data_IF_154199363770
#
_entry.id   IF_154199363770
#
_cell.length_a   1.000
_cell.length_b   1.000
_cell.length_c   1.000
_cell.angle_alpha   90.00
_cell.angle_beta   90.00
_cell.angle_gamma   90.00
#
_symmetry.space_group_name_H-M   'P 1'
#
loop_
_entity.id
_entity.type
_entity.pdbx_description
1 polymer ?
#
# COMPACT_ATOMS: atom_id res chain seq x y z
N UNK A 1 5.99 -19.62 17.23
CA UNK A 1 7.26 -18.97 17.15
C UNK A 1 8.28 -18.99 18.02
N UNK A 2 9.59 -19.10 17.96
CA UNK A 2 11.03 -19.00 18.44
C UNK A 2 11.63 -17.70 18.85
N UNK A 3 10.87 -16.93 18.18
CA UNK A 3 11.54 -15.26 18.13
C UNK A 3 12.96 -15.09 17.33
N UNK A 4 13.39 -16.36 16.74
CA UNK A 4 14.77 -15.94 16.48
C UNK A 4 14.46 -15.58 14.91
N UNK A 5 14.77 -14.26 14.80
CA UNK A 5 15.65 -13.91 12.62
C UNK A 5 16.62 -15.15 12.33
N UNK A 6 16.30 -15.20 11.35
CA UNK A 6 17.09 -15.93 10.49
C UNK A 6 17.42 -14.91 8.85
N UNK A 7 18.79 -14.95 8.44
CA UNK A 7 18.15 -14.16 6.90
C UNK A 7 17.82 -15.03 6.04
N UNK A 8 17.54 -14.81 5.33
CA UNK A 8 16.94 -15.26 4.27
C UNK A 8 17.83 -14.80 3.02
N UNK A 9 18.20 -16.22 1.66
CA UNK A 9 18.88 -16.00 0.78
C UNK A 9 18.27 -15.79 -0.55
N UNK A 10 18.86 -15.27 -1.21
CA UNK A 10 18.31 -14.69 -2.47
C UNK A 10 17.18 -13.53 -2.51
N UNK A 11 17.50 -12.40 -1.46
CA UNK A 11 16.45 -11.35 -1.68
C UNK A 11 17.15 -10.36 -2.82
N UNK A 12 16.06 -10.00 -3.75
CA UNK A 12 16.55 -8.77 -4.72
C UNK A 12 17.31 -7.55 -4.33
N UNK A 13 18.38 -7.43 -4.93
CA UNK A 13 19.22 -6.35 -4.80
C UNK A 13 18.17 -5.11 -4.61
N UNK A 14 18.48 -4.11 -3.94
CA UNK A 14 17.29 -2.68 -3.15
C UNK A 14 18.18 -1.76 -2.94
N UNK A 15 17.86 -0.79 -3.33
CA UNK A 15 18.21 0.71 -3.21
C UNK A 15 17.51 1.24 -1.83
N UNK A 16 18.53 0.99 -0.74
CA UNK A 16 17.83 1.00 0.47
C UNK A 16 18.46 2.76 0.84
N UNK A 17 17.63 3.62 0.03
CA UNK A 17 17.58 5.13 -0.10
C UNK A 17 16.40 6.06 0.22
N UNK A 18 16.54 6.90 1.11
CA UNK A 18 15.29 7.23 1.86
C UNK A 18 13.99 6.50 2.25
N UNK A 19 13.23 6.54 1.61
CA UNK A 19 12.06 5.68 1.88
C UNK A 19 11.95 4.32 0.66
N UNK A 20 13.38 4.24 0.03
CA UNK A 20 13.58 2.99 -0.85
C UNK A 20 14.07 1.77 0.15
N UNK A 21 13.80 0.42 -0.18
CA UNK A 21 14.23 -0.85 0.21
C UNK A 21 13.55 -1.67 -0.30
N UNK A 22 13.83 -2.58 0.88
CA UNK A 22 12.67 -4.42 0.36
C UNK A 22 11.42 -3.59 1.38
N UNK A 23 9.79 -3.59 0.65
CA UNK A 23 8.94 -2.62 0.71
C UNK A 23 7.78 -3.46 1.40
N UNK A 24 7.66 -4.67 0.83
CA UNK A 24 6.11 -5.43 1.30
C UNK A 24 6.45 -6.71 0.54
N UNK A 25 5.69 -7.81 1.11
CA UNK A 25 5.75 -9.14 1.02
C UNK A 25 3.97 -9.30 1.44
N UNK A 26 4.47 -10.28 0.21
CA UNK A 26 2.76 -11.14 0.01
C UNK A 26 2.79 -12.12 -0.50
N UNK A 27 2.39 -13.19 0.16
CA UNK A 27 1.83 -14.76 -0.21
C UNK A 27 0.77 -15.02 -0.91
N UNK A 28 0.84 -15.73 -2.54
CA UNK A 28 0.06 -16.51 -2.74
C UNK A 28 -1.09 -17.02 -2.09
N UNK A 29 -2.12 -16.60 -2.81
CA UNK A 29 -3.58 -17.11 -2.16
C UNK A 29 -3.33 -18.94 -2.08
N UNK A 30 -2.82 -19.53 -2.67
CA UNK A 30 -2.29 -21.07 -2.64
C UNK A 30 -1.00 -21.33 -1.78
N UNK A 31 -0.72 -20.21 -1.10
CA UNK A 31 0.48 -20.67 -0.61
C UNK A 31 0.78 -22.02 -0.14
N UNK A 32 0.43 -22.57 0.79
CA UNK A 32 0.19 -23.82 0.96
C UNK A 32 0.81 -24.74 -0.03
N UNK A 33 0.22 -24.59 -1.09
CA UNK A 33 0.95 -25.50 -2.03
C UNK A 33 1.67 -25.32 -2.70
N UNK A 34 1.97 -24.52 -3.13
CA UNK A 34 2.57 -23.69 -4.27
C UNK A 34 4.56 -22.87 -3.62
N UNK A 35 4.04 -22.72 -2.19
CA UNK A 35 5.39 -21.84 -1.07
C UNK A 35 5.48 -20.07 -2.04
N UNK A 36 4.76 -20.01 -3.22
CA UNK A 36 4.84 -18.79 -3.94
C UNK A 36 4.93 -17.27 -2.82
N UNK A 37 5.39 -16.51 -3.22
CA UNK A 37 5.99 -15.12 -2.16
C UNK A 37 6.07 -14.23 -3.58
N UNK A 38 5.89 -12.84 -2.84
CA UNK A 38 5.61 -11.62 -3.90
C UNK A 38 6.44 -10.56 -2.98
N UNK A 39 7.22 -9.84 -3.14
CA UNK A 39 8.24 -9.20 -3.17
C UNK A 39 8.27 -7.91 -3.21
N UNK A 40 7.82 -6.11 -3.07
CA UNK A 40 7.65 -5.36 -3.58
C UNK A 40 9.18 -4.76 -3.26
N UNK A 41 9.93 -3.77 -3.69
CA UNK A 41 10.94 -3.33 -3.27
C UNK A 41 11.13 -2.17 -4.39
N UNK A 42 12.17 -1.39 -3.57
CA UNK A 42 13.06 -0.34 -4.86
C UNK A 42 14.01 -0.77 -5.52
N UNK A 43 13.56 -0.67 -7.10
CA UNK A 43 15.00 -1.16 -8.08
C UNK A 43 15.58 -0.07 -8.48
N UNK A 44 17.04 0.27 -8.68
CA UNK A 44 17.95 1.31 -9.16
C UNK A 44 18.55 0.65 -10.80
N UNK A 45 18.73 2.02 -11.40
CA UNK A 45 20.03 1.40 -11.99
C UNK A 45 20.27 3.17 -12.86
N UNK A 46 21.54 2.24 -13.18
CA UNK A 46 22.14 3.64 -13.20
C UNK A 46 22.14 4.47 -14.68
N UNK A 47 22.08 5.65 -15.14
CA UNK A 47 21.88 6.29 -16.33
C UNK A 47 22.38 7.40 -16.48
N UNK A 48 23.64 7.33 -16.93
CA UNK A 48 24.34 8.56 -17.63
C UNK A 48 24.94 9.44 -15.80
N UNK A 49 25.60 7.95 -15.28
CA UNK A 49 26.32 8.34 -14.10
C UNK A 49 25.30 8.50 -13.10
N UNK A 50 23.81 8.41 -12.99
CA UNK A 50 22.94 9.04 -12.13
C UNK A 50 22.58 7.10 -11.81
N UNK A 51 22.02 7.46 -10.16
CA UNK A 51 21.54 6.54 -9.99
C UNK A 51 19.41 6.48 -10.04
N UNK A 52 19.43 6.07 -10.83
CA UNK A 52 17.25 6.34 -11.16
C UNK A 52 16.80 5.03 -10.06
N UNK A 53 15.74 5.52 -9.73
CA UNK A 53 15.21 4.02 -8.85
C UNK A 53 13.71 3.91 -9.09
N UNK A 54 13.13 3.11 -9.17
CA UNK A 54 11.04 2.75 -9.23
C UNK A 54 11.04 1.41 -7.91
N UNK A 55 9.43 1.35 -7.89
CA UNK A 55 8.66 0.21 -7.55
C UNK A 55 8.91 -1.03 -8.29
N UNK A 56 9.55 -1.97 -8.02
CA UNK A 56 9.52 -3.40 -8.78
C UNK A 56 8.81 -4.33 -8.00
N UNK A 57 8.72 -5.43 -8.41
CA UNK A 57 8.08 -6.54 -7.88
C UNK A 57 8.38 -8.07 -8.81
N UNK A 58 9.00 -8.81 -7.39
CA UNK A 58 9.43 -10.31 -7.63
C UNK A 58 8.38 -11.14 -7.16
N UNK A 59 7.91 -11.84 -7.96
CA UNK A 59 7.95 -13.51 -8.02
C UNK A 59 8.90 -14.34 -7.50
N UNK A 60 8.35 -15.13 -6.37
CA UNK A 60 9.54 -16.18 -6.05
C UNK A 60 9.04 -17.25 -5.22
N UNK A 61 9.48 -18.60 -5.43
CA UNK A 61 9.32 -19.65 -4.22
C UNK A 61 10.45 -19.42 -2.95
N UNK A 62 9.67 -19.66 -2.31
CA UNK A 62 10.16 -19.86 -0.64
C UNK A 62 10.31 -21.20 -0.45
N UNK A 63 11.63 -21.46 -0.59
CA UNK A 63 12.22 -22.94 0.03
C UNK A 63 13.11 -22.70 1.23
N UNK A 64 12.77 -23.05 2.46
CA UNK A 64 13.13 -23.16 3.59
C UNK A 64 13.67 -21.37 3.76
N UNK A 65 14.94 -21.15 4.24
CA UNK A 65 14.92 -19.38 4.38
C UNK A 65 15.89 -18.94 2.90
N UNK A 66 15.53 -19.58 1.67
CA UNK A 66 15.84 -19.17 0.26
C UNK A 66 14.82 -18.96 -0.70
N UNK A 67 14.98 -17.97 -1.34
CA UNK A 67 14.10 -17.39 -2.05
C UNK A 67 14.95 -17.96 -4.21
N UNK A 68 13.76 -19.07 -4.31
CA UNK A 68 14.28 -20.20 -5.67
C UNK A 68 13.31 -19.53 -6.40
N UNK A 69 13.49 -19.36 -8.00
CA UNK A 69 12.62 -19.73 -9.47
C UNK A 69 12.57 -17.97 -9.23
N UNK A 70 13.21 -17.28 -9.17
CA UNK A 70 13.08 -15.45 -9.11
C UNK A 70 12.48 -15.12 -10.80
N UNK A 71 10.91 -14.24 -10.70
CA UNK A 71 10.89 -13.80 -12.17
C UNK A 71 10.11 -12.39 -11.67
N UNK A 72 10.79 -11.19 -12.05
CA UNK A 72 10.19 -9.75 -12.14
C UNK A 72 9.04 -9.68 -12.72
N UNK A 73 7.94 -9.64 -12.41
CA UNK A 73 6.73 -9.60 -12.64
C UNK A 73 6.02 -8.58 -13.26
N UNK A 74 6.66 -7.43 -11.95
CA UNK A 74 5.87 -6.09 -12.69
C UNK A 74 7.61 -4.77 -12.02
N UNK A 75 7.52 -3.93 -13.21
CA UNK A 75 8.22 -2.58 -12.92
C UNK A 75 7.56 -1.06 -13.53
N UNK A 76 7.53 -0.58 -12.53
CA UNK A 76 7.08 0.78 -12.50
C UNK A 76 7.73 1.36 -13.16
N UNK A 77 7.22 2.70 -14.54
CA UNK A 77 7.85 3.56 -15.23
C UNK A 77 7.28 4.87 -15.15
N UNK A 78 8.25 5.66 -15.49
CA UNK A 78 9.51 6.09 -15.32
C UNK A 78 10.38 5.26 -13.86
N UNK A 79 11.60 5.51 -14.15
CA UNK A 79 12.67 5.54 -13.26
C UNK A 79 13.02 7.08 -13.17
N UNK A 80 12.96 7.17 -11.51
CA UNK A 80 13.40 8.52 -11.14
C UNK A 80 14.61 8.78 -10.34
N UNK A 81 15.13 9.94 -10.18
CA UNK A 81 16.03 10.24 -9.14
C UNK A 81 15.71 10.31 -7.79
N UNK A 82 14.28 10.32 -7.45
CA UNK A 82 13.84 10.84 -6.25
C UNK A 82 13.79 9.65 -5.36
N UNK A 83 13.94 9.86 -4.09
CA UNK A 83 13.99 8.81 -3.02
C UNK A 83 12.47 8.67 -2.27
N UNK A 84 11.48 9.13 -2.46
CA UNK A 84 10.37 8.81 -1.89
C UNK A 84 9.05 8.50 -2.51
N UNK A 85 8.01 8.27 -1.99
CA UNK A 85 6.28 7.57 -2.47
C UNK A 85 6.68 6.63 -3.64
N UNK A 86 7.06 5.29 -2.99
CA UNK A 86 7.18 4.56 -3.55
C UNK A 86 5.60 3.39 -3.78
N UNK A 87 4.91 4.31 -3.21
CA UNK A 87 3.85 2.68 -2.71
C UNK A 87 4.01 1.39 -2.11
N UNK A 88 4.16 0.74 -3.65
CA UNK A 88 4.64 -0.40 -3.31
C UNK A 88 3.86 -1.90 -1.88
N UNK A 89 2.54 -0.87 -1.82
CA UNK A 89 2.00 -2.47 -0.93
C UNK A 89 1.20 -3.19 -2.41
N UNK A 90 1.46 -4.43 -1.63
CA UNK A 90 0.82 -5.75 -2.28
C UNK A 90 -0.44 -6.19 -1.66
N UNK A 91 -1.76 -6.67 -2.65
CA UNK A 91 -2.82 -7.76 -1.68
C UNK A 91 -3.17 -8.59 -3.38
N UNK A 92 -3.72 -9.34 -3.01
CA UNK A 92 -4.34 -10.13 -3.66
C UNK A 92 -6.00 -9.78 -3.44
N UNK A 93 -6.56 -9.61 -4.63
CA UNK A 93 -8.53 -9.60 -5.33
C UNK A 93 -9.07 -10.68 -5.05
N UNK A 94 -9.64 -10.96 -4.67
CA UNK A 94 -11.14 -12.49 -4.92
C UNK A 94 -11.11 -12.85 -6.22
N UNK A 95 -10.91 -11.86 -6.96
CA UNK A 95 -10.82 -12.37 -8.34
C UNK A 95 -8.93 -12.93 -8.82
N UNK A 96 -8.47 -13.35 -7.68
CA UNK A 96 -6.82 -14.13 -7.85
C UNK A 96 -5.67 -12.90 -8.40
N UNK A 97 -6.13 -11.91 -8.45
CA UNK A 97 -4.69 -11.14 -9.39
C UNK A 97 -4.04 -9.67 -8.61
N UNK A 98 -3.37 -9.90 -8.55
CA UNK A 98 -2.44 -8.73 -7.86
C UNK A 98 -2.47 -7.48 -8.11
N UNK A 99 -2.40 -6.94 -7.07
CA UNK A 99 -3.17 -5.54 -6.58
C UNK A 99 -2.07 -5.16 -6.12
N UNK A 100 -1.37 -3.90 -7.00
CA UNK A 100 0.00 -3.15 -6.57
C UNK A 100 0.28 -1.46 -6.44
N UNK A 101 0.43 -1.20 -5.43
CA UNK A 101 0.47 0.62 -5.31
C UNK A 101 2.05 1.07 -5.83
N UNK A 102 1.37 1.98 -6.74
CA UNK A 102 3.17 2.60 -6.95
C UNK A 102 2.50 4.04 -6.43
N UNK A 103 3.70 5.31 -5.68
CA UNK A 103 3.18 6.47 -5.21
C UNK A 103 3.82 7.34 -6.36
N UNK A 104 3.12 8.75 -6.46
CA UNK A 104 3.46 9.45 -7.52
C UNK A 104 5.11 9.88 -7.19
N UNK A 105 6.18 9.67 -6.80
CA UNK A 105 7.33 9.81 -6.34
C UNK A 105 7.43 11.15 -6.65
N UNK A 106 6.77 12.36 -6.21
CA UNK A 106 7.06 12.99 -6.09
C UNK A 106 6.91 14.33 -7.44
N UNK A 107 6.16 13.49 -8.09
CA UNK A 107 6.06 14.00 -9.55
C UNK A 107 4.24 14.34 -9.47
N UNK A 108 3.59 15.25 -8.82
CA UNK A 108 2.87 16.33 -8.95
C UNK A 108 2.50 17.68 -9.32
N UNK A 109 3.55 17.64 -9.44
CA UNK A 109 3.63 19.50 -9.85
C UNK A 109 3.01 19.65 -10.78
N UNK A 110 2.07 20.53 -11.38
CA UNK A 110 1.49 21.15 -12.90
C UNK A 110 2.05 20.67 -13.72
N UNK A 111 3.51 20.78 -14.34
CA UNK A 111 3.65 20.38 -15.30
C UNK A 111 4.35 18.64 -14.76
N UNK A 112 4.32 18.25 -14.36
CA UNK A 112 4.58 16.51 -14.34
C UNK A 112 3.34 15.24 -13.74
N UNK A 113 2.19 16.09 -13.16
CA UNK A 113 1.30 15.44 -13.14
C UNK A 113 1.09 14.51 -13.01
N UNK A 114 2.27 13.24 -12.71
CA UNK A 114 2.06 11.99 -12.84
C UNK A 114 0.87 11.20 -12.69
N UNK A 115 0.22 11.17 -11.45
CA UNK A 115 -0.59 10.73 -11.06
C UNK A 115 -1.89 10.92 -11.91
N UNK A 116 -2.08 11.67 -12.97
CA UNK A 116 -3.09 11.89 -13.57
C UNK A 116 -2.58 11.76 -15.09
N UNK A 117 -1.54 11.40 -15.16
CA UNK A 117 -1.21 10.71 -16.87
C UNK A 117 -0.87 8.98 -16.76
N UNK A 118 -1.84 8.47 -17.79
CA UNK A 118 -2.41 7.40 -17.74
C UNK A 118 -1.01 6.67 -19.00
N UNK A 119 0.36 7.66 -18.82
CA UNK A 119 0.85 6.85 -19.44
C UNK A 119 2.30 6.57 -18.65
N UNK A 120 2.08 6.62 -17.58
CA UNK A 120 3.17 6.03 -16.50
C UNK A 120 2.37 5.70 -15.47
N UNK A 121 3.36 4.45 -14.90
CA UNK A 121 3.03 3.85 -13.29
C UNK A 121 2.74 4.99 -12.42
N UNK A 122 3.27 6.18 -11.85
CA UNK A 122 3.62 6.89 -10.96
C UNK A 122 1.89 7.86 -10.33
N UNK A 123 1.56 7.26 -9.06
CA UNK A 123 0.33 7.67 -8.38
C UNK A 123 -1.14 6.44 -8.87
N UNK A 124 -0.62 5.22 -8.86
CA UNK A 124 -1.87 4.71 -8.92
C UNK A 124 -1.78 2.93 -8.45
N UNK A 125 -2.84 2.33 -8.42
CA UNK A 125 -2.96 0.81 -8.18
C UNK A 125 -3.43 0.29 -9.33
N UNK A 126 -2.11 -0.84 -9.80
CA UNK A 126 -2.03 -1.95 -10.48
C UNK A 126 -3.18 -3.34 -10.16
N UNK A 127 -2.90 -3.33 -11.62
CA UNK A 127 -3.42 -5.06 -11.57
C UNK A 127 -2.99 -6.16 -12.19
N UNK A 128 -2.57 -6.97 -11.92
CA UNK A 128 -2.08 -7.66 -12.66
C UNK A 128 -2.22 -9.03 -12.68
N UNK A 129 -2.09 -10.59 -13.25
CA UNK A 129 -1.83 -12.20 -12.97
C UNK A 129 -0.81 -12.02 -11.71
N UNK A 130 -0.54 -13.08 -11.21
CA UNK A 130 0.49 -13.61 -10.91
C UNK A 130 1.59 -13.93 -11.15
N UNK A 131 1.69 -13.98 -12.75
CA UNK A 131 2.55 -14.19 -13.66
C UNK A 131 3.06 -12.75 -13.94
N UNK A 132 2.45 -12.08 -13.67
CA UNK A 132 2.99 -10.78 -14.51
C UNK A 132 2.14 -10.41 -15.39
N UNK A 133 1.21 -10.87 -16.42
CA UNK A 133 0.25 -10.59 -17.93
C UNK A 133 -0.76 -9.84 -17.25
N UNK A 134 -1.17 -8.63 -17.99
CA UNK A 134 -2.31 -7.99 -18.30
C UNK A 134 -3.54 -8.75 -18.31
N UNK A 135 -4.55 -8.68 -17.30
CA UNK A 135 -5.82 -8.76 -17.11
C UNK A 135 -6.76 -8.04 -18.17
N UNK A 136 -7.04 -8.85 -18.96
CA UNK A 136 -8.20 -8.81 -20.36
C UNK A 136 -9.11 -7.46 -20.53
N UNK A 137 -9.76 -7.33 -18.88
CA UNK A 137 -10.48 -6.80 -18.69
C UNK A 137 -10.14 -5.56 -17.52
N UNK A 138 -8.94 -5.38 -17.64
CA UNK A 138 -8.39 -4.11 -17.13
C UNK A 138 -8.93 -2.95 -18.07
N UNK A 139 -9.54 -1.37 -17.26
CA UNK A 139 -9.78 -0.39 -17.89
C UNK A 139 -8.91 0.47 -18.78
N UNK A 140 -7.98 -0.19 -19.24
CA UNK A 140 -6.95 0.74 -20.13
C UNK A 140 -6.69 -0.25 -21.05
N UNK A 141 -6.94 -1.60 -20.82
CA UNK A 141 -6.48 -2.26 -22.44
C UNK A 141 -6.91 -2.40 -23.81
N UNK A 142 -5.55 -2.00 -24.61
CA UNK A 142 -5.67 -2.00 -25.99
C UNK A 142 -5.64 -0.38 -25.98
N UNK A 143 -5.68 0.50 -25.16
CA UNK A 143 -5.80 1.50 -25.40
C UNK A 143 -4.74 2.30 -25.76
N UNK A 144 -4.27 3.08 -26.69
CA UNK A 144 -2.81 3.55 -27.05
C UNK A 144 -2.82 4.50 -26.24
N UNK A 145 -1.29 4.46 -25.68
CA UNK A 145 -0.21 5.37 -24.89
C UNK A 145 -0.87 5.11 -23.78
N UNK A 146 -1.30 4.27 -22.92
CA UNK A 146 -1.90 3.58 -21.77
C UNK A 146 -0.96 3.02 -21.57
N UNK A 147 -0.64 2.70 -19.86
CA UNK A 147 -0.29 1.12 -19.22
C UNK A 147 -1.59 0.67 -18.85
N UNK A 148 -1.35 -0.32 -19.44
CA UNK A 148 -2.58 -1.54 -19.44
C UNK A 148 -2.70 -2.15 -17.90
N UNK A 149 -1.59 -2.13 -17.29
CA UNK A 149 -1.45 -2.39 -15.88
C UNK A 149 -2.54 -1.73 -14.58
N UNK A 150 -2.74 -0.13 -15.03
CA UNK A 150 -3.06 0.31 -14.47
C UNK A 150 -5.12 0.49 -14.37
N UNK A 151 -5.07 0.36 -12.83
CA UNK A 151 -6.69 -0.39 -11.92
C UNK A 151 -7.59 0.98 -12.25
N UNK A 152 -6.87 1.98 -10.93
CA UNK A 152 -7.20 3.14 -10.32
C UNK A 152 -5.71 4.24 -11.10
N UNK A 153 -6.15 5.72 -10.31
CA UNK A 153 -5.54 6.85 -10.68
C UNK A 153 -5.88 8.06 -9.90
N UNK A 154 -4.43 8.79 -9.85
CA UNK A 154 -5.05 10.17 -9.36
C UNK A 154 -4.51 9.91 -7.19
N UNK A 155 -3.66 9.22 -7.20
CA UNK A 155 -3.07 8.66 -5.63
C UNK A 155 -2.01 9.17 -5.71
N UNK A 156 -1.63 9.90 -4.31
CA UNK A 156 -0.34 10.48 -4.14
C UNK A 156 0.61 9.86 -3.54
N UNK A 157 0.62 8.46 -2.52
CA UNK A 157 1.27 7.67 -1.67
C UNK A 157 0.82 6.47 -1.13
N UNK A 158 -0.41 5.71 -1.74
CA UNK A 158 -0.65 4.60 -0.92
C UNK A 158 0.30 3.80 -0.40
N UNK A 159 -0.13 3.59 0.96
CA UNK A 159 1.08 3.08 1.77
C UNK A 159 -0.05 1.66 2.40
N UNK A 160 -1.10 1.76 2.48
CA UNK A 160 -1.89 0.67 3.02
C UNK A 160 -2.33 -0.02 2.04
N UNK A 161 -3.06 -1.63 2.22
CA UNK A 161 -4.13 -2.03 1.24
C UNK A 161 -4.89 -3.28 1.48
N UNK A 162 -5.60 -3.25 1.61
CA UNK A 162 -6.22 -4.57 2.24
C UNK A 162 -7.63 -5.16 1.37
N UNK A 163 -8.11 -5.73 1.07
CA UNK A 163 -9.16 -6.71 0.65
C UNK A 163 -10.61 -6.59 1.59
N UNK A 164 -11.64 -6.18 1.45
CA UNK A 164 -12.27 -6.27 1.89
C UNK A 164 -13.11 -7.20 2.82
N UNK A 165 -13.26 -8.11 2.96
CA UNK A 165 -13.35 -9.52 3.81
C UNK A 165 -15.24 -10.08 3.18
N UNK A 166 -16.05 -9.10 2.83
CA UNK A 166 -16.99 -9.53 2.64
C UNK A 166 -17.50 -9.00 1.09
N UNK A 167 -17.08 -7.83 0.75
CA UNK A 167 -17.31 -7.18 -0.24
C UNK A 167 -16.43 -7.84 -1.67
N UNK A 168 -15.45 -7.60 -0.98
CA UNK A 168 -14.06 -8.07 -2.01
C UNK A 168 -13.02 -7.12 -3.19
N UNK A 169 -13.84 -5.73 -2.47
CA UNK A 169 -13.63 -4.67 -2.73
C UNK A 169 -11.75 -4.14 -2.07
N UNK A 170 -11.53 -3.84 -3.09
CA UNK A 170 -9.54 -3.54 -2.69
C UNK A 170 -9.70 -1.82 -1.64
N UNK A 171 -9.66 -1.98 -0.28
CA UNK A 171 -9.19 -0.58 0.23
C UNK A 171 -7.73 -0.61 0.31
N UNK A 172 -7.56 1.04 0.05
CA UNK A 172 -6.47 1.62 0.21
C UNK A 172 -6.45 2.58 1.75
N UNK A 173 -5.48 2.98 2.24
CA UNK A 173 -4.86 4.16 2.85
C UNK A 173 -3.71 4.91 1.98
N UNK A 174 -3.61 6.55 1.80
CA UNK A 174 -2.37 6.87 1.06
C UNK A 174 -2.31 8.47 2.45
N UNK A 175 -0.92 8.51 1.98
CA UNK A 175 -0.23 9.59 2.86
C UNK A 175 -1.16 11.24 2.15
N UNK A 176 -1.40 12.25 2.40
CA UNK A 176 -1.70 13.44 2.09
C UNK A 176 -0.25 14.31 2.04
N UNK A 177 0.28 15.35 1.70
CA UNK A 177 0.90 16.51 2.55
C UNK A 177 1.32 16.88 3.57
N UNK A 178 0.89 17.76 3.97
CA UNK A 178 0.53 18.30 5.13
C UNK A 178 -0.96 18.55 5.80
N UNK A 179 -1.27 16.58 6.36
CA UNK A 179 -3.31 16.82 6.55
C UNK A 179 -3.32 16.28 4.78
N UNK A 180 -4.65 15.41 4.79
CA UNK A 180 -5.87 15.23 4.35
C UNK A 180 -4.99 13.11 3.79
N UNK A 181 -4.51 13.04 5.05
CA UNK A 181 -4.31 11.18 4.93
C UNK A 181 -5.51 10.91 4.56
N UNK A 182 -5.97 9.52 3.51
CA UNK A 182 -7.59 9.29 3.44
C UNK A 182 -7.16 7.50 3.54
N UNK A 183 -8.66 7.29 3.30
CA UNK A 183 -9.01 5.85 3.27
C UNK A 183 -10.01 6.08 1.94
N UNK A 184 -9.57 4.99 1.25
CA UNK A 184 -10.14 4.93 -0.19
C UNK A 184 -10.64 3.44 -0.48
N UNK A 185 -12.00 3.30 -1.74
CA UNK A 185 -12.19 2.30 -2.38
C UNK A 185 -11.59 2.26 -3.59
N UNK A 186 -10.72 1.63 -3.83
CA UNK A 186 -9.73 1.31 -5.23
C UNK A 186 -10.64 1.14 -5.92
N UNK A 187 -11.24 1.42 -6.89
CA UNK A 187 -12.25 1.03 -8.06
C UNK A 187 -11.76 0.89 -9.38
N UNK A 188 -12.11 0.39 -10.44
CA UNK A 188 -11.77 -0.12 -11.43
C UNK A 188 -12.20 1.18 -12.45
N UNK A 189 -10.86 1.67 -12.84
CA UNK A 189 -10.62 3.05 -13.84
C UNK A 189 -11.40 4.19 -13.31
N UNK A 190 -11.63 4.54 -11.99
CA UNK A 190 -11.52 5.92 -11.19
C UNK A 190 -10.47 6.44 -11.02
N UNK A 191 -10.51 7.85 -11.32
CA UNK A 191 -9.68 9.26 -10.46
C UNK A 191 -9.50 9.24 -8.98
N UNK A 192 -8.81 9.58 -8.25
CA UNK A 192 -9.03 9.82 -6.99
C UNK A 192 -8.51 10.98 -6.67
N UNK A 193 -8.17 11.73 -8.21
CA UNK A 193 -7.74 13.39 -7.70
C UNK A 193 -6.95 14.04 -7.55
N UNK A 194 -6.08 13.12 -6.82
CA UNK A 194 -4.35 13.71 -6.71
C UNK A 194 -3.67 14.58 -7.77
N UNK A 195 -2.79 15.79 -7.82
CA UNK A 195 -2.66 16.92 -7.13
C UNK A 195 -4.01 17.83 -7.13
N UNK A 196 -4.95 17.51 -7.86
CA UNK A 196 -6.05 18.69 -8.54
C UNK A 196 -7.13 18.82 -6.97
N UNK A 197 -7.60 17.73 -6.54
CA UNK A 197 -7.56 17.96 -4.92
C UNK A 197 -7.11 17.52 -4.05
N UNK A 198 -7.38 18.17 -2.61
CA UNK A 198 -6.58 17.55 -1.25
C UNK A 198 -7.51 18.14 -0.34
N UNK A 199 -6.97 17.20 0.86
CA UNK A 199 -7.82 17.63 2.08
C UNK A 199 -6.73 18.62 2.96
N UNK A 200 -5.28 17.96 2.30
CA UNK A 200 -4.23 18.87 2.59
C UNK A 200 -3.35 20.21 2.07
N UNK A 201 -2.23 20.59 2.84
CA UNK A 201 -1.85 21.71 2.25
C UNK A 201 -0.30 21.67 1.75
N UNK A 202 0.41 22.09 1.19
CA UNK A 202 2.20 21.69 0.89
C UNK A 202 2.77 22.12 2.47
N UNK A 203 3.80 21.96 2.55
CA UNK A 203 4.85 21.52 3.77
C UNK A 203 5.28 22.72 4.05
N UNK A 204 5.36 23.94 3.14
CA UNK A 204 5.93 25.21 3.69
C UNK A 204 4.52 26.24 4.06
N UNK A 205 3.21 25.61 4.29
CA UNK A 205 1.91 26.11 4.81
C UNK A 205 0.95 26.78 3.59
N UNK A 206 1.84 26.70 2.51
CA UNK A 206 0.96 27.45 1.10
C UNK A 206 -0.51 26.23 0.62
N UNK A 207 -1.44 26.62 0.05
CA UNK A 207 -2.60 26.10 -0.40
C UNK A 207 -1.75 25.28 -2.03
N UNK A 208 -1.75 23.78 -1.60
CA UNK A 208 -1.89 22.91 -2.74
C UNK A 208 -2.62 23.27 -3.63
N UNK A 209 -3.64 23.32 -3.69
CA UNK A 209 -4.92 23.22 -4.11
C UNK A 209 -6.08 24.09 -3.27
N UNK A 210 -7.14 24.71 -4.40
CA UNK A 210 -8.17 25.33 -3.25
C UNK A 210 -9.23 24.39 -3.38
N UNK A 211 -9.10 23.03 -3.90
CA UNK A 211 -10.09 22.40 -3.75
C UNK A 211 -9.81 21.15 -3.05
N UNK A 212 -10.69 20.63 -2.43
CA UNK A 212 -11.31 19.13 -1.68
C UNK A 212 -11.84 18.51 -2.56
N UNK A 213 -13.24 18.97 -3.31
CA UNK A 213 -13.76 17.63 -4.28
C UNK A 213 -13.70 18.49 -5.79
N UNK A 214 -14.12 17.63 -6.29
CA UNK A 214 -14.28 18.24 -8.02
C UNK A 214 -15.41 17.09 -9.09
N UNK A 215 -16.31 17.27 -10.18
CA UNK A 215 -17.04 16.24 -10.28
C UNK A 215 -15.87 15.54 -11.16
N UNK A 216 -16.59 13.87 -11.21
CA UNK A 216 -15.64 13.10 -11.93
C UNK A 216 -14.20 12.39 -11.16
N UNK A 217 -13.79 12.94 -9.70
CA UNK A 217 -12.93 12.48 -9.09
C UNK A 217 -13.40 11.99 -7.88
N UNK A 218 -13.02 10.31 -7.39
CA UNK A 218 -13.47 10.18 -6.21
C UNK A 218 -13.39 11.12 -5.15
N UNK A 219 -14.00 10.21 -3.84
CA UNK A 219 -13.82 11.37 -2.69
C UNK A 219 -13.56 9.76 -1.56
N UNK A 220 -12.30 10.41 -0.86
CA UNK A 220 -12.10 9.31 0.21
C UNK A 220 -13.29 8.78 1.48
N UNK A 221 -13.85 7.61 1.73
CA UNK A 221 -14.41 7.66 2.93
C UNK A 221 -13.89 8.15 4.24
N UNK A 222 -12.80 8.56 4.33
CA UNK A 222 -12.23 8.89 5.77
C UNK A 222 -11.43 9.90 5.57
N UNK A 223 -10.46 11.30 6.08
CA UNK A 223 -9.59 11.51 5.80
C UNK A 223 -8.83 11.85 7.24
N UNK A 224 -7.81 12.13 7.33
CA UNK A 224 -7.19 12.80 8.72
C UNK A 224 -6.36 14.28 8.46
N UNK A 225 -6.81 15.27 9.48
CA UNK A 225 -6.42 17.00 9.51
C UNK A 225 -5.85 16.76 10.74
N UNK A 226 -4.92 16.83 11.45
CA UNK A 226 -3.38 16.72 10.70
C UNK A 226 -3.03 15.19 10.43
N UNK A 227 -2.17 14.87 9.61
CA UNK A 227 -1.64 13.81 8.93
C UNK A 227 -1.25 12.68 10.30
N UNK A 228 -1.50 12.00 10.05
CA UNK A 228 -1.14 10.88 11.18
C UNK A 228 -0.13 10.00 10.71
N UNK A 229 0.49 9.68 9.21
CA UNK A 229 1.02 8.84 8.62
C UNK A 229 0.42 7.71 8.77
N UNK A 230 -0.60 7.04 7.78
CA UNK A 230 -1.06 5.63 8.03
C UNK A 230 -0.43 4.56 7.53
N UNK A 231 -0.01 3.87 8.07
CA UNK A 231 1.16 2.76 7.15
C UNK A 231 0.31 1.17 7.84
N UNK A 232 0.51 -0.07 7.05
CA UNK A 232 0.09 -1.10 6.95
C UNK A 232 -1.43 -0.64 7.22
N UNK A 233 -2.27 -1.97 7.47
CA UNK A 233 -3.91 -1.95 6.58
C UNK A 233 -3.98 -3.52 7.14
N UNK A 234 -4.99 -3.89 7.62
CA UNK A 234 -5.89 -5.11 7.31
C UNK A 234 -6.86 -5.07 8.13
N UNK A 235 -8.30 -5.84 7.48
CA UNK A 235 -9.66 -5.95 8.12
C UNK A 235 -9.06 -6.83 9.10
N UNK A 236 -9.91 -6.75 10.38
CA UNK A 236 -10.07 -7.88 11.57
C UNK A 236 -11.19 -8.76 10.77
N UNK A 237 -10.93 -9.86 10.97
CA UNK A 237 -11.86 -11.47 10.39
C UNK A 237 -11.38 -12.49 11.07
N UNK A 238 -12.12 -13.44 11.03
CA UNK A 238 -12.22 -14.32 12.03
C UNK A 238 -12.84 -14.19 13.34
N UNK A 239 -12.58 -14.89 14.80
CA UNK A 239 -13.62 -15.00 15.77
C UNK A 239 -13.04 -14.63 16.60
N UNK A 240 -11.73 -14.49 16.55
CA UNK A 240 -10.66 -14.11 17.62
C UNK A 240 -10.65 -13.15 18.56
N UNK A 241 -11.39 -11.78 17.73
CA UNK A 241 -11.94 -10.58 18.05
C UNK A 241 -13.28 -10.04 17.56
N UNK A 242 -14.44 -10.60 18.13
CA UNK A 242 -15.53 -10.35 17.64
C UNK A 242 -16.36 -9.17 18.15
N UNK A 243 -15.84 -8.60 18.52
CA UNK A 243 -16.21 -7.16 18.73
C UNK A 243 -15.46 -6.00 18.03
N UNK A 244 -14.18 -6.73 17.17
CA UNK A 244 -13.60 -5.85 16.50
C UNK A 244 -13.79 -6.89 14.18
N UNK A 245 -14.47 -7.43 14.71
CA UNK A 245 -15.15 -8.45 13.40
C UNK A 245 -15.18 -7.33 12.01
N UNK A 246 -15.04 -7.27 10.77
CA UNK A 246 -14.27 -6.21 9.68
C UNK A 246 -14.32 -5.10 10.33
N UNK A 247 -14.01 -4.45 11.49
CA UNK A 247 -13.32 -3.07 11.19
C UNK A 247 -11.45 -3.28 10.83
N UNK A 248 -11.27 -1.95 10.52
CA UNK A 248 -10.19 -1.61 9.76
C UNK A 248 -8.99 -1.27 10.90
N UNK A 249 -7.86 -2.39 10.62
CA UNK A 249 -7.02 -1.75 11.55
C UNK A 249 -5.24 -0.60 10.33
N UNK A 250 -5.07 0.46 11.05
CA UNK A 250 -3.83 0.89 10.58
C UNK A 250 -2.97 1.26 11.69
N UNK A 251 -1.88 1.06 11.15
CA UNK A 251 -0.66 2.04 11.57
C UNK A 251 -0.57 3.33 11.59
N UNK A 252 0.14 4.71 12.66
CA UNK A 252 0.51 5.66 12.59
C UNK A 252 1.99 5.53 12.57
N UNK A 253 2.44 6.39 11.68
CA UNK A 253 3.97 6.55 12.08
C UNK A 253 4.20 7.77 13.00
N UNK A 254 3.48 8.92 12.25
CA UNK A 254 3.81 9.86 13.31
C UNK A 254 3.31 10.29 14.60
N UNK A 255 2.21 9.40 14.66
CA UNK A 255 2.00 9.59 16.50
C UNK A 255 2.31 8.07 17.21
N UNK A 256 2.32 7.15 16.79
CA UNK A 256 3.30 6.06 17.10
C UNK A 256 2.18 5.08 18.03
N UNK A 257 0.67 4.83 17.12
CA UNK A 257 -0.22 4.15 17.68
C UNK A 257 -1.13 2.92 16.70
N UNK A 258 -1.48 2.08 17.11
CA UNK A 258 -2.68 1.49 16.30
C UNK A 258 -3.84 2.24 16.13
N UNK A 259 -4.43 2.53 14.98
CA UNK A 259 -5.60 2.94 14.54
C UNK A 259 -6.32 1.66 14.27
N UNK A 260 -7.78 1.46 15.18
CA UNK A 260 -9.14 0.59 15.23
C UNK A 260 -9.33 1.97 14.20
N UNK A 261 -10.89 1.92 12.87
CA UNK A 261 -11.09 2.76 12.08
C UNK A 261 -12.27 1.67 11.77
N UNK A 262 -13.92 1.98 12.33
CA UNK A 262 -15.13 1.48 12.54
C UNK A 262 -16.17 2.10 11.43
N UNK A 263 -16.49 1.49 10.75
CA UNK A 263 -17.38 2.04 9.14
C UNK A 263 -18.54 0.83 9.64
N UNK A 264 -19.57 1.37 8.85
CA UNK A 264 -20.91 0.68 8.89
C UNK A 264 -21.46 1.49 7.54
N UNK A 265 -21.88 0.12 6.85
CA UNK A 265 -22.96 0.74 5.75
C UNK A 265 -21.74 1.36 4.77
N UNK A 266 -20.02 1.13 4.11
CA UNK A 266 -19.31 2.02 3.72
C UNK A 266 -18.44 3.20 4.59
N UNK A 267 -19.73 3.58 5.56
CA UNK A 267 -19.30 4.89 6.28
C UNK A 267 -18.73 4.90 7.76
N UNK A 268 -17.83 5.51 7.75
CA UNK A 268 -16.91 5.79 8.68
C UNK A 268 -17.72 6.80 9.94
N UNK A 269 -17.29 5.47 11.10
CA UNK A 269 -18.29 6.29 12.11
C UNK A 269 -17.51 6.40 13.43
N UNK A 270 -16.01 6.17 13.52
CA UNK A 270 -15.29 6.28 14.77
C UNK A 270 -13.84 6.06 14.34
N UNK A 271 -12.99 6.39 15.05
CA UNK A 271 -11.60 5.93 15.17
C UNK A 271 -11.26 5.61 16.47
N UNK A 272 -10.72 4.64 16.71
CA UNK A 272 -10.57 3.94 18.29
C UNK A 272 -8.82 4.33 18.27
N UNK A 273 -8.04 4.93 19.23
CA UNK A 273 -6.20 4.76 19.61
C UNK A 273 -6.17 3.99 20.32
N UNK A 274 -5.07 2.88 19.58
CA UNK A 274 -4.57 1.47 20.31
C UNK A 274 -3.37 1.84 20.92
N UNK A 275 -2.45 1.07 21.65
CA UNK A 275 -1.23 1.21 21.80
C UNK A 275 -0.63 2.14 21.82
N UNK A 276 -1.28 3.03 22.23
CA UNK A 276 -0.41 4.88 22.12
C UNK A 276 1.06 4.67 23.08
N UNK A 277 1.87 5.42 21.86
CA UNK A 277 3.37 5.18 21.76
C UNK A 277 3.59 4.03 21.66
N UNK A 278 3.75 2.95 21.02
CA UNK A 278 4.46 1.41 20.83
C UNK A 278 5.62 1.72 19.88
N UNK A 279 5.73 2.84 19.79
CA UNK A 279 6.91 3.09 18.59
C UNK A 279 6.20 3.49 17.13
N UNK A 280 6.86 3.73 16.02
CA UNK A 280 6.32 3.95 14.80
C UNK A 280 5.81 2.68 14.05
N UNK A 281 4.47 2.59 13.91
CA UNK A 281 4.23 1.17 13.72
C UNK A 281 3.71 1.15 12.38
N UNK A 282 4.46 0.50 11.71
CA UNK A 282 5.08 0.33 9.80
C UNK A 282 4.12 -0.40 9.53
N UNK A 283 3.67 -1.87 10.00
CA UNK A 283 3.12 -2.83 9.57
C UNK A 283 1.75 -3.68 10.63
N UNK A 284 0.41 -3.52 9.79
CA UNK A 284 -0.78 -3.95 11.00
C UNK A 284 -0.64 -5.54 9.85
N UNK A 285 -1.06 -6.50 9.68
CA UNK A 285 -1.60 -7.92 9.30
C UNK A 285 -1.75 -8.94 10.47
N UNK A 286 -3.16 -9.21 9.82
CA UNK A 286 -3.85 -10.48 10.55
C UNK A 286 -3.10 -11.99 9.70
N UNK A 287 -2.40 -12.76 10.47
CA UNK A 287 -1.88 -13.86 10.46
C UNK A 287 -2.93 -15.00 10.47
N UNK A 288 -2.79 -16.43 9.61
CA UNK A 288 -3.40 -17.33 9.74
C UNK A 288 -4.10 -17.81 10.48
N UNK A 289 -3.08 -17.83 11.55
CA UNK A 289 -3.88 -17.97 13.41
C UNK A 289 -4.54 -17.30 13.56
N UNK A 290 -5.03 -15.75 13.16
CA UNK A 290 -6.39 -15.15 13.54
C UNK A 290 -5.88 -14.15 14.67
N UNK A 291 -4.43 -14.11 14.57
CA UNK A 291 -3.74 -13.14 15.15
C UNK A 291 -3.61 -11.46 14.65
N UNK A 292 -3.69 -10.49 14.98
CA UNK A 292 -3.01 -9.50 14.42
C UNK A 292 -1.83 -9.03 15.21
N UNK A 293 -0.78 -9.23 14.06
CA UNK A 293 0.36 -8.54 14.18
C UNK A 293 0.57 -6.97 13.80
N UNK A 294 1.49 -6.38 14.75
CA UNK A 294 2.21 -5.41 14.38
C UNK A 294 3.82 -4.92 14.47
N UNK A 295 4.42 -4.54 13.34
CA UNK A 295 5.35 -4.11 13.52
C UNK A 295 5.67 -2.80 13.54
N UNK A 296 6.66 -2.66 14.53
CA UNK A 296 7.24 -1.12 14.95
C UNK A 296 8.58 -0.90 13.96
N UNK A 297 8.63 0.37 14.06
CA UNK A 297 10.25 1.18 13.94
C UNK A 297 10.66 1.61 15.36
N UNK A 298 12.00 1.56 15.59
CA UNK A 298 12.79 2.35 17.03
C UNK A 298 11.94 2.27 18.21
N UNK A 299 11.15 0.64 18.55
CA UNK A 299 12.26 -0.33 18.43
C UNK A 299 11.87 -0.91 17.15
N UNK A 300 12.95 -1.85 17.04
CA UNK A 300 12.24 -2.65 15.63
C UNK A 300 11.82 -3.69 16.78
N UNK A 301 10.18 -4.14 15.87
CA UNK A 301 9.44 -4.98 16.91
C UNK A 301 8.16 -6.10 16.26
N UNK A 302 8.03 -7.05 16.33
CA UNK A 302 7.34 -7.60 16.26
C UNK A 302 6.07 -8.20 16.79
N UNK A 303 4.98 -7.31 17.49
CA UNK A 303 3.84 -7.64 18.70
C UNK A 303 2.81 -8.37 18.62
N UNK A 304 2.82 -8.87 18.56
CA UNK A 304 1.14 -9.57 18.63
C UNK A 304 0.12 -9.76 19.67
N UNK A 305 -0.94 -9.01 19.27
CA UNK A 305 -2.23 -8.75 19.95
C UNK A 305 -3.04 -9.71 20.31
N UNK A 306 -3.06 -9.60 21.89
CA UNK A 306 -3.89 -11.16 22.51
C UNK A 306 -4.91 -10.53 22.87
N UNK A 307 -6.21 -11.33 22.93
CA UNK A 307 -7.20 -10.73 23.38
C UNK A 307 -7.35 -11.39 25.18
N UNK A 308 -7.82 -10.10 25.82
CA UNK A 308 -7.97 -10.56 26.94
C UNK A 308 -9.33 -11.39 27.58
N UNK A 309 -9.32 -12.58 28.07
CA UNK A 309 -10.83 -13.14 28.42
C UNK A 309 -11.03 -11.98 29.91
N UNK A 310 -11.84 -11.43 29.69
CA UNK A 310 -12.59 -11.07 30.94
C UNK A 310 -13.54 -11.25 31.31
N UNK A 311 -13.34 -12.28 32.66
CA UNK A 311 -14.12 -13.36 33.27
C UNK A 311 -15.35 -12.39 34.37
#
# INVERSE_FOLDING_TARGET
TSGTLQPMAGVPAVLAEGQGGLLDVESHPQFAQNNTIYLSFSKAKTVDGKILSTTAVVRARLDGTSLQDQKEIFEALPYLSTRHHYGSRLEFGRDGYLYISVGDRGQHMPALQSPQLLSNHGGKIHRIKDDGSIPADNPFVGQAGKMESIFSYGHRNPQGMAMHPVTGEIWTHEHGPRGGDEINISRKGLNFGWPLISYGINYDGTILTPKTAEAGLEQPLHYWVPSIGPSGMTFVKGDRYPAWKGDIMLGSLRFQYLSRCVFKDGKFQKEEILLQKIGRVRNVEMSPDGYIYVATEQPGMINRIVPVVVN
#
